data_IF_783655920465
#
_entry.id   IF_783655920465
#
_cell.length_a   1.000
_cell.length_b   1.000
_cell.length_c   1.000
_cell.angle_alpha   90.00
_cell.angle_beta   90.00
_cell.angle_gamma   90.00
#
_symmetry.space_group_name_H-M   'P 1'
#
loop_
_entity.id
_entity.type
_entity.pdbx_description
1 polymer ?
#
# COMPACT_ATOMS: atom_id res chain seq x y z
N UNK A 1 20.70 -1.40 1.77
CA UNK A 1 18.87 -1.12 1.80
C UNK A 1 18.53 -2.58 1.27
N UNK A 2 16.81 -2.79 1.76
CA UNK A 2 16.18 -3.97 1.73
C UNK A 2 14.99 -3.94 0.95
N UNK A 3 15.08 -4.74 0.15
CA UNK A 3 14.33 -5.52 -0.82
C UNK A 3 13.12 -6.27 -0.78
N UNK A 4 11.85 -5.76 -1.37
CA UNK A 4 10.89 -6.87 -1.12
C UNK A 4 10.03 -6.81 -2.52
N UNK A 5 8.76 -7.54 -2.32
CA UNK A 5 7.75 -6.92 -3.55
C UNK A 5 6.57 -7.94 -2.77
N UNK A 6 5.61 -7.02 -3.16
CA UNK A 6 3.83 -7.11 -2.76
C UNK A 6 3.79 -8.20 -3.88
N UNK A 7 2.52 -9.42 -2.72
CA UNK A 7 2.03 -10.78 -3.35
C UNK A 7 0.67 -10.04 -4.29
N UNK A 8 0.64 -8.86 -4.03
CA UNK A 8 -0.98 -8.50 -4.60
C UNK A 8 -0.25 -8.52 -6.61
N UNK A 9 1.06 -8.37 -6.79
CA UNK A 9 1.23 -8.52 -7.90
C UNK A 9 1.68 -10.02 -8.52
N UNK A 10 1.24 -10.92 -7.62
CA UNK A 10 0.79 -12.62 -7.78
C UNK A 10 -0.14 -13.37 -7.65
N UNK A 11 -0.60 -12.46 -7.39
CA UNK A 11 -2.48 -12.70 -6.99
C UNK A 11 -2.93 -14.83 -7.38
N UNK A 12 -2.35 -15.07 -8.50
CA UNK A 12 -2.63 -16.41 -9.17
C UNK A 12 -1.95 -17.11 -9.37
N UNK A 13 -1.06 -16.45 -7.79
CA UNK A 13 0.22 -17.85 -7.25
C UNK A 13 -0.41 -17.95 -5.83
N UNK A 14 0.19 -19.14 -5.62
CA UNK A 14 0.09 -19.70 -4.28
C UNK A 14 1.60 -19.28 -3.46
N UNK A 15 1.49 -19.45 -1.97
CA UNK A 15 2.36 -18.06 -1.22
C UNK A 15 3.44 -19.15 -1.49
N UNK A 16 3.40 -20.38 -1.34
CA UNK A 16 4.62 -21.11 -1.83
C UNK A 16 5.44 -20.29 -3.17
N UNK A 17 5.04 -20.42 -4.47
CA UNK A 17 5.64 -19.82 -5.41
C UNK A 17 5.78 -18.45 -5.38
N UNK A 18 5.21 -17.79 -4.49
CA UNK A 18 5.32 -16.11 -4.14
C UNK A 18 6.64 -16.27 -3.19
N UNK A 19 6.71 -16.98 -2.57
CA UNK A 19 8.53 -17.15 -1.27
C UNK A 19 9.68 -17.53 -1.78
N UNK A 20 9.12 -18.43 -2.77
CA UNK A 20 10.19 -19.20 -4.21
C UNK A 20 10.69 -18.01 -4.38
N UNK A 21 9.90 -17.25 -5.51
CA UNK A 21 10.16 -15.86 -6.33
C UNK A 21 10.86 -14.88 -5.63
N UNK A 22 10.45 -14.87 -4.24
CA UNK A 22 11.51 -13.83 -3.71
C UNK A 22 12.73 -13.93 -3.19
N UNK A 23 12.74 -15.48 -2.76
CA UNK A 23 13.90 -16.36 -2.13
C UNK A 23 15.10 -16.27 -3.58
N UNK A 24 14.64 -16.47 -4.51
CA UNK A 24 15.40 -17.07 -5.96
C UNK A 24 16.04 -15.50 -6.49
N UNK A 25 14.84 -14.23 -6.49
CA UNK A 25 15.76 -13.39 -6.80
C UNK A 25 16.82 -12.49 -5.71
N UNK A 26 16.96 -13.36 -4.63
CA UNK A 26 17.66 -12.77 -3.85
C UNK A 26 17.08 -11.65 -2.59
N UNK A 27 16.12 -11.65 -2.61
CA UNK A 27 15.41 -10.01 -1.59
C UNK A 27 15.62 -10.38 0.09
N UNK A 28 15.22 -9.63 1.05
CA UNK A 28 15.62 -9.65 2.20
C UNK A 28 13.79 -10.01 2.72
N UNK A 29 12.74 -9.78 1.91
CA UNK A 29 11.41 -10.04 2.64
C UNK A 29 10.39 -9.83 1.49
N UNK A 30 9.44 -10.33 2.04
CA UNK A 30 7.96 -10.45 1.17
C UNK A 30 6.80 -9.33 1.74
N UNK A 31 6.28 -8.60 0.87
CA UNK A 31 5.00 -7.89 1.66
C UNK A 31 3.77 -9.08 1.11
N UNK A 32 3.01 -9.34 2.04
CA UNK A 32 1.80 -10.16 1.73
C UNK A 32 0.79 -9.26 1.75
N UNK A 33 -0.41 -9.81 0.83
CA UNK A 33 -1.42 -9.42 0.62
C UNK A 33 -2.74 -9.99 1.90
N UNK A 34 -3.44 -9.46 2.70
CA UNK A 34 -4.16 -9.94 3.58
C UNK A 34 -5.51 -10.11 3.10
N UNK A 35 -5.79 -10.77 1.94
CA UNK A 35 -6.84 -11.18 1.58
C UNK A 35 -7.23 -12.39 0.83
N UNK A 36 -8.39 -13.90 0.55
CA UNK A 36 -8.73 -14.06 0.21
C UNK A 36 -7.76 -15.53 0.19
N UNK A 37 -7.86 -16.44 -0.31
CA UNK A 37 -7.55 -18.00 0.13
C UNK A 37 -5.61 -18.02 -0.74
N UNK A 38 -5.20 -16.91 -1.49
CA UNK A 38 -4.15 -17.07 -2.18
C UNK A 38 -2.93 -16.86 -1.42
N UNK A 39 -3.05 -15.97 -0.11
CA UNK A 39 -1.94 -14.95 0.29
C UNK A 39 -1.75 -15.61 2.12
N UNK A 40 -2.58 -14.84 2.68
CA UNK A 40 -3.28 -14.71 4.09
C UNK A 40 -4.42 -13.93 4.46
N UNK A 41 -5.20 -14.14 5.44
CA UNK A 41 -6.08 -13.49 5.83
C UNK A 41 -6.45 -14.08 7.14
N UNK A 42 -7.14 -13.09 8.43
CA UNK A 42 -8.13 -13.37 9.22
C UNK A 42 -9.21 -15.03 9.28
N UNK A 43 -9.69 -14.99 8.44
CA UNK A 43 -10.13 -16.11 7.94
C UNK A 43 -9.36 -17.37 7.87
N UNK A 44 -8.01 -16.99 7.84
CA UNK A 44 -6.98 -18.25 7.10
C UNK A 44 -7.08 -19.18 8.28
N UNK A 45 -7.02 -20.23 8.01
CA UNK A 45 -7.22 -21.18 9.39
C UNK A 45 -5.91 -21.34 10.18
N UNK A 46 -5.66 -21.08 11.51
CA UNK A 46 -4.26 -20.89 12.17
C UNK A 46 -3.02 -21.83 11.39
N UNK A 47 -3.26 -23.17 11.25
CA UNK A 47 -2.78 -24.08 10.38
C UNK A 47 -1.64 -23.68 9.49
N UNK A 48 -2.66 -22.64 8.15
CA UNK A 48 -2.32 -22.38 7.30
C UNK A 48 -1.59 -20.79 7.39
N UNK A 49 -2.02 -20.01 8.06
CA UNK A 49 -1.53 -18.69 8.86
C UNK A 49 0.44 -19.70 9.14
N UNK A 50 0.37 -20.76 9.93
CA UNK A 50 1.82 -20.85 10.98
C UNK A 50 2.34 -21.95 9.80
N UNK A 51 2.11 -22.04 8.72
CA UNK A 51 2.26 -22.66 7.44
C UNK A 51 3.26 -21.51 7.07
N UNK A 52 2.35 -20.28 6.60
CA UNK A 52 3.36 -19.12 5.76
C UNK A 52 4.11 -18.62 6.47
N UNK A 53 4.07 -18.42 8.23
CA UNK A 53 5.33 -17.77 8.66
C UNK A 53 6.42 -18.91 8.98
N UNK A 54 5.87 -20.37 8.75
CA UNK A 54 7.62 -20.86 8.76
C UNK A 54 7.95 -21.03 7.34
N UNK A 55 7.32 -21.07 6.22
CA UNK A 55 7.92 -20.88 5.16
C UNK A 55 8.48 -19.57 4.76
N UNK A 56 7.89 -18.65 5.16
CA UNK A 56 9.00 -17.21 5.27
C UNK A 56 9.87 -17.47 5.84
N UNK A 57 9.98 -18.11 6.81
CA UNK A 57 11.53 -18.40 8.06
C UNK A 57 12.24 -19.32 7.03
N UNK A 58 11.83 -20.40 6.96
CA UNK A 58 12.65 -20.90 5.87
C UNK A 58 13.37 -20.67 4.86
N UNK A 59 12.48 -19.71 3.98
CA UNK A 59 13.43 -18.95 3.21
C UNK A 59 14.48 -17.92 3.32
N UNK A 60 14.08 -17.66 4.81
CA UNK A 60 14.94 -16.52 5.75
C UNK A 60 14.78 -14.86 5.24
N UNK A 61 13.16 -15.01 4.74
CA UNK A 61 12.84 -13.34 4.32
C UNK A 61 11.98 -13.01 5.83
N UNK A 62 11.75 -11.64 5.69
CA UNK A 62 11.16 -11.14 6.56
C UNK A 62 9.60 -10.88 5.97
N UNK A 63 8.82 -10.53 6.43
CA UNK A 63 7.60 -9.96 6.43
C UNK A 63 7.43 -8.48 6.48
N UNK A 64 8.16 -7.29 5.62
CA UNK A 64 7.80 -6.36 6.07
C UNK A 64 6.59 -5.37 6.18
N UNK A 65 5.67 -6.07 5.78
CA UNK A 65 4.20 -4.83 5.73
C UNK A 65 3.08 -6.50 5.24
N UNK A 66 2.03 -6.40 6.14
CA UNK A 66 1.11 -6.79 5.54
C UNK A 66 -0.52 -5.95 4.99
N UNK A 67 -0.69 -6.45 4.09
CA UNK A 67 -2.20 -5.30 3.23
C UNK A 67 -3.71 -5.22 4.09
N UNK A 68 -4.02 -4.62 4.70
CA UNK A 68 -5.21 -4.72 4.75
C UNK A 68 -6.00 -3.95 4.03
N UNK A 69 -7.81 -3.47 4.08
CA UNK A 69 -8.16 -3.08 3.12
C UNK A 69 -9.11 -2.09 4.04
N UNK A 70 -8.91 -1.29 4.88
CA UNK A 70 -9.42 -0.66 6.17
C UNK A 70 -9.34 1.04 5.42
N UNK A 71 -10.38 1.36 5.54
CA UNK A 71 -10.65 3.03 5.23
C UNK A 71 -11.30 4.01 6.27
N UNK A 72 -10.52 4.67 6.01
CA UNK A 72 -10.69 5.74 7.13
C UNK A 72 -11.39 6.78 6.83
N UNK A 73 -11.99 7.45 5.72
CA UNK A 73 -12.76 8.40 5.44
C UNK A 73 -14.16 7.08 5.00
N UNK A 74 -14.85 7.76 6.26
CA UNK A 74 -16.08 6.61 6.28
C UNK A 74 -17.20 8.01 6.40
N UNK A 75 -18.51 7.27 6.78
CA UNK A 75 -19.68 8.43 6.71
C UNK A 75 -19.78 8.72 7.75
N UNK A 76 -19.30 8.17 9.16
CA UNK A 76 -19.81 8.42 10.55
C UNK A 76 -18.60 8.18 11.04
N UNK A 77 -18.49 8.76 12.46
CA UNK A 77 -17.47 8.43 13.44
C UNK A 77 -17.48 7.06 13.98
N UNK A 78 -18.47 6.77 14.46
CA UNK A 78 -19.48 5.27 14.87
C UNK A 78 -18.25 4.09 13.68
N UNK A 79 -19.28 4.60 11.98
CA UNK A 79 -18.42 3.33 10.81
C UNK A 79 -17.27 3.48 10.89
N UNK A 80 -16.29 4.32 11.47
CA UNK A 80 -14.90 4.56 11.49
C UNK A 80 -14.54 3.55 12.23
N UNK A 81 -15.02 3.76 13.76
CA UNK A 81 -14.36 3.00 14.61
C UNK A 81 -14.70 1.40 14.54
N UNK A 82 -15.94 1.12 13.74
CA UNK A 82 -16.67 -0.18 13.65
C UNK A 82 -15.52 -0.79 12.17
N UNK A 83 -14.74 0.09 11.45
CA UNK A 83 -14.12 0.17 10.79
C UNK A 83 -12.73 -0.42 11.28
N UNK A 84 -12.07 -0.01 12.33
CA UNK A 84 -10.79 0.08 13.08
C UNK A 84 -11.06 -0.63 13.93
N UNK A 85 -12.36 -1.53 14.46
CA UNK A 85 -12.63 -2.36 15.50
C UNK A 85 -12.68 -3.81 14.25
N UNK A 86 -12.52 -4.07 13.48
CA UNK A 86 -12.46 -5.16 12.50
C UNK A 86 -10.94 -5.42 12.14
N UNK A 87 -10.51 -4.18 11.70
CA UNK A 87 -9.27 -3.90 11.35
C UNK A 87 -8.29 -4.97 12.50
N UNK A 88 -8.04 -4.79 13.58
CA UNK A 88 -7.74 -5.19 15.30
C UNK A 88 -7.83 -6.90 14.65
N UNK A 89 -8.32 -7.26 14.01
CA UNK A 89 -8.09 -9.41 13.32
C UNK A 89 -6.65 -9.02 12.53
N UNK A 90 -6.87 -8.10 11.50
CA UNK A 90 -5.36 -7.86 10.93
C UNK A 90 -4.24 -7.98 11.36
N UNK A 91 -4.43 -6.62 12.70
CA UNK A 91 -3.45 -6.27 13.77
C UNK A 91 -2.63 -7.94 14.56
N UNK A 92 -3.81 -8.39 14.71
CA UNK A 92 -2.94 -9.95 15.26
C UNK A 92 -2.34 -10.92 14.37
N UNK A 93 -3.15 -10.63 13.15
CA UNK A 93 -2.21 -11.72 11.95
C UNK A 93 -1.06 -10.84 11.60
N UNK A 94 -0.74 -10.10 11.28
CA UNK A 94 0.62 -8.61 11.24
C UNK A 94 1.31 -9.99 12.34
N UNK A 95 1.03 -9.07 13.64
CA UNK A 95 2.28 -9.34 14.92
C UNK A 95 2.21 -11.11 14.90
N UNK A 96 1.19 -11.99 14.45
CA UNK A 96 1.32 -13.36 14.20
C UNK A 96 2.54 -13.64 13.32
N UNK A 97 2.49 -13.08 12.04
CA UNK A 97 3.65 -13.08 11.27
C UNK A 97 4.94 -12.61 11.34
N UNK A 98 4.70 -11.88 12.36
CA UNK A 98 6.07 -10.94 12.55
C UNK A 98 5.90 -9.38 11.77
N UNK A 99 5.25 -9.41 11.20
CA UNK A 99 4.96 -8.24 10.08
C UNK A 99 4.79 -6.58 11.39
N UNK A 100 5.98 -5.98 11.04
CA UNK A 100 6.20 -4.44 11.33
C UNK A 100 4.92 -3.20 11.11
N UNK A 101 4.67 -3.23 9.98
CA UNK A 101 3.24 -2.33 9.32
C UNK A 101 2.10 -3.39 8.83
N UNK A 102 1.35 -2.53 8.77
CA UNK A 102 -0.11 -2.86 8.25
C UNK A 102 -0.54 -1.71 7.44
N UNK A 103 -0.88 -2.18 5.84
CA UNK A 103 -1.12 -1.28 4.94
C UNK A 103 -2.46 -0.98 4.78
N UNK A 104 -2.78 0.73 5.51
CA UNK A 104 -4.27 0.67 5.42
C UNK A 104 -4.48 1.92 4.60
N UNK A 105 -5.68 1.92 4.18
CA UNK A 105 -6.36 3.11 3.39
C UNK A 105 -7.10 4.51 3.26
N UNK A 106 -6.90 5.32 3.23
CA UNK A 106 -8.09 6.47 3.50
C UNK A 106 -9.20 6.05 2.79
N UNK A 107 -9.41 5.61 1.35
CA UNK A 107 -10.37 5.21 0.62
C UNK A 107 -10.96 6.58 -0.12
N UNK A 108 -11.94 6.80 -0.62
CA UNK A 108 -12.31 7.55 -1.25
C UNK A 108 -13.19 8.99 -0.62
N UNK A 109 -12.73 10.26 -0.82
CA UNK A 109 -13.60 10.98 0.32
C UNK A 109 -14.89 11.32 -0.41
N UNK A 110 -15.57 12.79 0.29
CA UNK A 110 -16.95 13.18 -0.74
C UNK A 110 -16.50 14.13 -1.53
N UNK A 111 -16.93 14.60 -2.63
CA UNK A 111 -16.69 15.69 -3.49
C UNK A 111 -14.99 15.50 -4.01
N UNK A 112 -13.82 14.21 -3.97
CA UNK A 112 -13.14 13.81 -5.11
C UNK A 112 -13.55 13.29 -6.04
N UNK A 113 -12.88 13.25 -7.07
CA UNK A 113 -13.37 12.46 -8.42
C UNK A 113 -13.42 11.07 -7.55
N UNK A 114 -13.79 9.71 -7.60
CA UNK A 114 -13.77 8.51 -7.22
C UNK A 114 -12.97 8.05 -8.93
N UNK A 115 -11.51 8.33 -8.63
CA UNK A 115 -10.56 7.61 -9.32
C UNK A 115 -11.47 5.74 -9.92
N UNK A 116 -11.37 5.37 -11.26
CA UNK A 116 -11.03 3.55 -11.42
C UNK A 116 -10.04 3.32 -10.54
N UNK A 117 -10.53 2.81 -9.52
CA UNK A 117 -9.29 2.33 -8.87
C UNK A 117 -8.79 1.12 -10.10
N UNK A 118 -7.59 0.84 -9.47
CA UNK A 118 -7.01 -0.35 -10.49
C UNK A 118 -8.09 -1.78 -9.52
N UNK A 119 -8.75 -2.11 -10.26
CA UNK A 119 -10.17 -2.79 -9.50
C UNK A 119 -9.21 -4.32 -8.96
N UNK A 120 -9.49 -3.83 -7.17
CA UNK A 120 -8.96 -5.39 -6.76
C UNK A 120 -9.30 -6.04 -8.06
N UNK A 121 -8.31 -7.18 -8.33
CA UNK A 121 -8.46 -8.02 -9.23
C UNK A 121 -9.21 -9.36 -8.18
N UNK A 122 -10.56 -9.40 -8.68
CA UNK A 122 -11.26 -10.36 -8.26
C UNK A 122 -12.32 -9.56 -7.78
N UNK A 123 -13.04 -9.03 -8.45
CA UNK A 123 -14.72 -9.72 -8.57
C UNK A 123 -15.17 -10.66 -9.59
N UNK A 124 -14.98 -11.57 -9.59
CA UNK A 124 -16.14 -12.27 -11.08
C UNK A 124 -17.18 -11.88 -11.17
N UNK A 125 -17.02 -11.55 -12.71
CA UNK A 125 -17.85 -10.75 -13.58
C UNK A 125 -19.59 -11.18 -13.79
N UNK A 126 -19.62 -11.65 -12.66
CA UNK A 126 -21.46 -12.64 -12.85
C UNK A 126 -22.21 -12.44 -11.74
N UNK A 127 -21.88 -11.38 -11.19
CA UNK A 127 -22.93 -11.04 -9.89
C UNK A 127 -23.50 -9.23 -10.13
N UNK A 128 -23.64 -8.64 -11.17
CA UNK A 128 -24.16 -8.07 -11.43
C UNK A 128 -25.85 -8.31 -11.76
N UNK A 129 -26.59 -9.22 -10.79
CA UNK A 129 -28.04 -8.84 -11.05
C UNK A 129 -28.73 -8.32 -10.97
N UNK A 130 -29.25 -7.73 -12.22
CA UNK A 130 -30.33 -7.38 -12.86
C UNK A 130 -31.45 -6.77 -11.22
N UNK A 131 -31.28 -5.88 -10.20
CA UNK A 131 -32.37 -5.59 -9.02
C UNK A 131 -33.29 -5.19 -9.98
N UNK A 132 -34.67 -5.34 -9.77
CA UNK A 132 -36.01 -4.62 -10.22
C UNK A 132 -35.83 -3.41 -10.17
N UNK A 133 -36.17 -2.56 -10.97
CA UNK A 133 -37.11 -1.01 -10.51
C UNK A 133 -37.85 -1.03 -9.24
N UNK A 134 -37.59 -0.55 -8.15
CA UNK A 134 -38.03 0.03 -7.21
C UNK A 134 -37.99 1.62 -7.40
N UNK A 135 -38.95 1.96 -8.10
CA UNK A 135 -39.58 3.21 -8.51
C UNK A 135 -40.66 3.46 -7.68
N UNK A 136 -41.15 3.53 -6.17
CA UNK A 136 -42.07 3.83 -5.83
C UNK A 136 -41.81 4.09 -4.04
N UNK A 137 -40.60 4.64 -3.25
CA UNK A 137 -40.80 4.24 -1.97
C UNK A 137 -41.17 6.17 -1.33
N UNK A 138 -40.96 6.47 -0.33
CA UNK A 138 -41.21 7.60 0.32
C UNK A 138 -39.64 8.12 0.33
N UNK A 139 -39.98 9.44 -0.45
CA UNK A 139 -38.45 10.00 -0.20
C UNK A 139 -38.06 10.17 1.17
N UNK A 140 -37.15 9.54 0.99
CA UNK A 140 -36.34 9.48 2.41
C UNK A 140 -35.71 10.90 2.75
N UNK A 141 -35.59 11.84 3.40
CA UNK A 141 -34.67 13.18 3.45
C UNK A 141 -33.31 12.68 3.12
N UNK A 142 -32.94 13.71 2.03
CA UNK A 142 -31.11 13.32 1.55
C UNK A 142 -30.44 13.66 2.78
N UNK A 143 -29.60 12.42 3.38
CA UNK A 143 -28.91 12.59 4.51
C UNK A 143 -27.85 14.04 3.71
N UNK A 144 -27.58 14.99 4.21
CA UNK A 144 -26.69 16.08 3.69
C UNK A 144 -25.37 15.25 3.67
N UNK A 145 -24.77 15.02 2.17
CA UNK A 145 -23.60 14.99 1.95
C UNK A 145 -22.28 15.52 2.41
N UNK A 146 -21.37 15.03 3.60
CA UNK A 146 -20.35 15.64 4.09
C UNK A 146 -19.48 16.18 3.08
N UNK A 147 -18.94 17.02 3.39
CA UNK A 147 -17.92 18.04 3.08
C UNK A 147 -16.86 17.08 3.15
N UNK A 148 -15.30 17.93 2.42
CA UNK A 148 -14.03 16.86 2.83
C UNK A 148 -13.55 17.30 3.95
N UNK A 149 -13.94 18.58 4.83
CA UNK A 149 -13.31 18.85 6.15
C UNK A 149 -14.29 18.20 6.83
N UNK A 150 -15.40 18.07 6.70
CA UNK A 150 -16.25 16.78 8.08
C UNK A 150 -15.65 15.88 7.96
N UNK A 151 -15.67 15.20 6.47
CA UNK A 151 -14.76 13.65 6.30
C UNK A 151 -13.41 13.76 6.95
N UNK A 152 -12.68 14.14 6.60
CA UNK A 152 -11.48 14.35 7.22
C UNK A 152 -11.04 14.60 9.30
N UNK A 153 -12.26 15.13 9.52
CA UNK A 153 -12.46 15.19 10.47
C UNK A 153 -12.77 13.83 11.22
N UNK A 154 -14.25 13.54 10.89
CA UNK A 154 -14.23 11.42 10.99
C UNK A 154 -13.08 11.21 10.88
N UNK A 155 -12.19 10.84 9.85
CA UNK A 155 -10.83 9.74 9.57
C UNK A 155 -9.47 10.33 10.44
N UNK A 156 -9.84 11.38 11.42
CA UNK A 156 -8.74 11.63 12.10
C UNK A 156 -8.60 11.26 13.70
N UNK A 157 -10.43 11.60 13.93
CA UNK A 157 -10.64 10.79 15.17
C UNK A 157 -10.77 9.23 15.14
N UNK A 158 -11.40 8.65 13.73
CA UNK A 158 -10.60 6.95 13.61
C UNK A 158 -9.59 7.10 13.20
N UNK A 159 -8.56 7.67 13.16
CA UNK A 159 -6.55 7.58 12.78
C UNK A 159 -6.59 7.36 14.45
N UNK A 160 -6.88 8.03 15.43
CA UNK A 160 -6.88 8.78 16.72
C UNK A 160 -6.98 7.31 17.39
N UNK A 161 -8.28 6.80 17.38
CA UNK A 161 -9.09 6.00 17.86
C UNK A 161 -8.29 4.18 17.66
N UNK A 162 -7.72 4.07 16.47
CA UNK A 162 -6.71 3.11 15.73
C UNK A 162 -5.45 3.14 16.40
N UNK A 163 -4.22 4.04 16.55
CA UNK A 163 -3.70 4.42 17.65
C UNK A 163 -3.55 3.93 19.06
N UNK A 164 -4.71 4.31 19.82
CA UNK A 164 -5.21 3.78 20.81
C UNK A 164 -5.82 2.48 20.81
N UNK A 165 -6.03 1.92 20.06
CA UNK A 165 -5.92 0.50 20.18
C UNK A 165 -4.87 -0.54 19.38
N UNK A 166 -3.44 0.29 19.09
CA UNK A 166 -2.71 -0.09 19.20
C UNK A 166 -1.44 0.04 19.68
N UNK A 167 -1.87 0.57 21.29
CA UNK A 167 -0.41 0.97 22.60
C UNK A 167 0.21 0.01 22.59
N UNK A 168 -0.31 -0.99 22.74
CA UNK A 168 0.75 -2.35 22.99
C UNK A 168 1.17 -3.30 21.99
N UNK A 169 0.84 -2.85 20.73
CA UNK A 169 1.34 -3.88 19.57
C UNK A 169 2.66 -3.45 18.80
N UNK A 170 3.26 -3.91 18.80
CA UNK A 170 4.61 -3.80 17.68
C UNK A 170 4.02 -3.18 16.64
N UNK A 171 2.97 -3.30 15.69
CA UNK A 171 2.63 -3.02 14.31
C UNK A 171 2.28 -1.49 14.67
N UNK A 172 2.56 -0.83 13.56
CA UNK A 172 2.40 0.34 13.01
C UNK A 172 1.47 0.32 11.73
N UNK A 173 0.38 1.26 11.90
CA UNK A 173 -0.24 1.48 10.67
C UNK A 173 0.24 2.43 9.99
N UNK A 174 0.62 2.19 7.93
CA UNK A 174 1.13 2.56 7.33
C UNK A 174 0.21 2.79 6.27
N UNK A 175 -0.65 4.42 6.35
CA UNK A 175 -1.68 5.03 5.45
C UNK A 175 -0.65 5.09 4.02
N UNK A 176 -1.12 4.70 3.09
CA UNK A 176 -0.29 4.77 1.52
C UNK A 176 -1.23 5.57 1.11
N UNK A 177 -0.25 6.88 0.25
CA UNK A 177 0.06 7.38 -0.89
C UNK A 177 -1.09 7.15 -1.62
N UNK A 178 -2.56 7.10 -1.50
CA UNK A 178 -3.73 6.76 -2.67
C UNK A 178 -5.07 6.92 -2.17
N UNK A 179 -5.49 6.77 -2.87
CA UNK A 179 -7.06 7.44 -2.95
C UNK A 179 -7.07 9.35 -2.99
N UNK A 180 -7.62 9.57 -1.43
CA UNK A 180 -7.94 10.88 -1.08
C UNK A 180 -6.91 11.17 -0.66
N UNK A 181 -5.39 10.65 0.21
CA UNK A 181 -4.51 11.03 0.75
C UNK A 181 -3.38 10.85 -0.39
N UNK A 182 -3.35 11.12 -1.31
CA UNK A 182 -2.12 10.81 -2.82
C UNK A 182 -0.80 11.76 -2.29
N UNK A 183 -0.92 12.60 -1.52
CA UNK A 183 0.10 13.44 -1.43
C UNK A 183 0.82 13.64 0.12
N UNK A 184 2.02 14.35 -0.02
CA UNK A 184 2.44 14.28 1.50
C UNK A 184 2.05 15.49 1.99
N UNK A 185 1.51 16.61 1.49
CA UNK A 185 0.71 18.08 1.83
C UNK A 185 -0.45 17.38 2.54
N UNK A 186 -1.18 16.39 2.14
CA UNK A 186 -2.49 15.73 2.38
C UNK A 186 -2.07 15.12 3.58
N UNK A 187 -1.54 14.16 4.14
CA UNK A 187 -1.11 13.03 5.05
C UNK A 187 -0.56 13.97 5.90
N UNK A 188 -0.03 15.16 5.99
CA UNK A 188 1.07 15.73 7.13
C UNK A 188 -0.53 16.73 7.23
N UNK A 189 -1.45 16.81 6.95
CA UNK A 189 -2.71 17.59 7.40
C UNK A 189 -3.31 16.43 8.23
N UNK A 190 -3.51 15.50 7.77
CA UNK A 190 -4.31 14.53 8.42
C UNK A 190 -3.48 13.78 9.71
N UNK A 191 -2.46 13.97 9.42
CA UNK A 191 -1.67 13.14 10.52
C UNK A 191 -0.94 13.86 11.96
N UNK A 192 -1.33 15.31 11.11
CA UNK A 192 -0.69 16.46 12.43
C UNK A 192 -1.21 15.92 13.79
N UNK A 193 -1.57 15.28 14.40
CA UNK A 193 -2.26 15.32 16.22
C UNK A 193 -2.55 13.63 16.19
N UNK A 194 -1.98 13.25 15.16
CA UNK A 194 -2.07 11.55 15.05
C UNK A 194 -0.75 10.90 15.47
N UNK A 195 -0.41 9.96 16.82
CA UNK A 195 0.93 9.70 17.20
C UNK A 195 1.76 8.59 16.25
N UNK A 196 3.17 8.56 15.89
CA UNK A 196 3.48 8.11 15.27
C UNK A 196 3.57 6.45 15.32
N UNK A 197 2.57 5.93 15.89
CA UNK A 197 2.05 4.47 15.62
C UNK A 197 1.28 4.85 14.33
N UNK A 198 0.95 5.54 13.88
CA UNK A 198 0.43 6.09 12.86
C UNK A 198 1.15 6.41 11.83
N UNK A 199 1.83 6.01 10.43
CA UNK A 199 2.96 6.14 9.78
C UNK A 199 2.05 6.23 7.94
N UNK A 200 3.26 6.21 7.19
CA UNK A 200 3.03 6.69 5.75
C UNK A 200 3.89 5.06 4.87
N UNK A 201 2.96 4.67 4.07
CA UNK A 201 3.47 3.94 2.69
C UNK A 201 3.58 4.55 1.64
N UNK A 202 5.00 5.30 1.50
CA UNK A 202 4.78 5.89 0.23
C UNK A 202 4.99 5.08 -0.87
N UNK A 203 4.39 5.00 -1.76
CA UNK A 203 3.93 4.47 -3.07
C UNK A 203 4.20 5.99 -4.01
N UNK A 204 5.72 5.65 -4.29
CA UNK A 204 5.88 6.95 -4.97
C UNK A 204 5.36 7.71 -6.64
N UNK A 205 4.82 6.69 -7.06
CA UNK A 205 3.76 7.68 -8.09
C UNK A 205 2.92 8.69 -7.41
N UNK A 206 2.11 8.02 -6.57
CA UNK A 206 0.81 9.52 -6.02
C UNK A 206 1.25 10.71 -5.44
N UNK A 207 2.74 10.87 -5.07
CA UNK A 207 2.50 12.13 -5.17
C UNK A 207 2.90 12.69 -6.59
N UNK A 208 3.79 12.27 -6.85
CA UNK A 208 4.59 12.07 -8.41
C UNK A 208 3.60 12.88 -9.35
N UNK A 209 2.35 12.00 -9.31
CA UNK A 209 1.27 12.72 -10.31
C UNK A 209 0.54 13.82 -9.81
N UNK A 210 0.84 14.27 -8.19
CA UNK A 210 0.30 15.53 -7.82
C UNK A 210 1.14 16.37 -7.69
N UNK A 211 2.32 16.47 -8.86
CA UNK A 211 3.62 17.19 -8.88
C UNK A 211 4.50 17.45 -7.47
N UNK A 212 4.21 16.76 -6.65
CA UNK A 212 4.76 16.89 -5.48
C UNK A 212 7.01 16.14 -5.90
N UNK A 213 7.32 16.29 -5.61
CA UNK A 213 8.99 15.91 -5.41
C UNK A 213 9.34 15.83 -4.19
N UNK A 214 10.06 14.36 -4.16
CA UNK A 214 10.54 13.43 -2.69
C UNK A 214 11.06 14.55 -2.06
N UNK A 215 11.82 15.86 -2.24
CA UNK A 215 12.22 16.72 -1.14
C UNK A 215 11.22 17.33 -0.54
N UNK A 216 9.63 17.69 -1.08
CA UNK A 216 9.05 18.17 -0.63
C UNK A 216 7.85 17.17 0.33
N UNK A 217 8.05 16.00 -0.44
CA UNK A 217 6.98 15.13 0.56
C UNK A 217 7.93 14.55 2.21
N UNK A 218 9.37 14.61 1.79
CA UNK A 218 9.81 14.29 2.67
C UNK A 218 10.05 15.33 3.73
N UNK A 219 9.95 16.68 3.69
CA UNK A 219 9.88 17.74 4.65
C UNK A 219 8.71 17.85 5.49
N UNK A 220 7.44 17.16 4.69
CA UNK A 220 6.21 16.94 5.52
C UNK A 220 5.49 15.99 6.28
N UNK A 221 6.63 14.89 5.41
CA UNK A 221 5.94 13.71 6.04
C UNK A 221 7.20 12.43 5.91
N UNK A 222 8.24 12.86 6.28
CA UNK A 222 9.71 11.89 5.73
C UNK A 222 9.89 10.69 6.93
N UNK A 223 9.41 11.54 8.37
CA UNK A 223 10.10 11.09 9.76
C UNK A 223 9.10 9.70 9.89
N UNK A 224 7.43 9.92 9.15
CA UNK A 224 6.46 8.73 9.39
C UNK A 224 6.62 7.89 8.29
N UNK A 225 7.65 8.14 7.44
CA UNK A 225 7.62 7.22 6.40
C UNK A 225 8.24 5.67 6.99
N UNK A 226 7.59 4.85 6.95
CA UNK A 226 8.01 3.48 7.79
C UNK A 226 7.88 2.09 5.94
N UNK A 227 7.35 2.20 5.03
CA UNK A 227 7.25 1.65 3.92
C UNK A 227 7.21 2.49 2.79
N UNK A 228 7.83 1.72 1.98
CA UNK A 228 8.08 2.75 0.17
C UNK A 228 8.11 1.47 -0.78
N UNK A 229 6.62 1.74 -1.30
CA UNK A 229 6.59 1.09 -2.87
C UNK A 229 7.22 1.93 -4.09
N UNK A 230 7.95 1.26 -5.03
CA UNK A 230 8.71 0.97 -6.24
C UNK A 230 8.07 0.53 -7.04
N UNK A 231 7.94 1.20 -8.09
CA UNK A 231 7.22 1.10 -9.81
C UNK A 231 7.87 1.94 -10.47
N UNK A 232 7.74 1.56 -11.73
CA UNK A 232 8.44 2.39 -12.79
C UNK A 232 6.81 2.38 -14.07
N UNK A 233 7.06 3.55 -14.72
CA UNK A 233 5.49 3.68 -16.22
C UNK A 233 6.54 4.37 -17.02
N UNK A 234 6.11 3.64 -18.31
CA UNK A 234 6.72 4.94 -19.45
C UNK A 234 5.54 6.00 -20.05
N UNK A 235 4.02 5.84 -19.52
CA UNK A 235 3.06 6.58 -19.66
C UNK A 235 2.30 6.38 -18.59
N UNK A 236 1.46 7.52 -18.51
CA UNK A 236 -0.15 7.76 -18.20
C UNK A 236 -0.88 7.97 -18.90
N UNK A 237 -1.88 7.12 -19.19
CA UNK A 237 -2.83 7.17 -19.73
C UNK A 237 -4.55 7.81 -19.23
N UNK A 238 -6.03 7.76 -19.90
CA UNK A 238 -6.93 8.23 -19.18
C UNK A 238 -7.46 7.07 -18.44
N UNK A 239 -7.36 5.43 -18.74
CA UNK A 239 -7.71 4.66 -18.21
C UNK A 239 -6.38 3.44 -17.28
N UNK A 240 -5.78 4.21 -17.24
CA UNK A 240 -4.36 3.77 -16.42
C UNK A 240 -3.11 3.81 -16.83
N UNK A 241 -2.53 2.95 -16.46
CA UNK A 241 -0.70 3.19 -16.85
C UNK A 241 -0.29 2.38 -17.55
N UNK A 242 0.90 2.40 -18.71
CA UNK A 242 1.85 1.28 -19.16
C UNK A 242 3.20 1.40 -18.38
N UNK A 243 2.89 0.28 -17.22
CA UNK A 243 4.63 0.01 -16.36
C UNK A 243 5.61 -0.52 -17.60
N UNK A 244 7.17 -0.06 -17.02
CA UNK A 244 7.77 -0.19 -17.50
C UNK A 244 9.12 -1.30 -16.96
N UNK A 245 10.13 -1.45 -17.34
CA UNK A 245 11.22 -1.89 -16.37
C UNK A 245 11.69 -0.63 -15.75
N UNK A 246 12.11 -0.76 -14.15
CA UNK A 246 12.60 0.03 -13.10
C UNK A 246 14.03 0.88 -14.13
N UNK A 247 13.83 2.20 -14.35
CA UNK A 247 14.58 2.76 -14.57
C UNK A 247 14.85 3.78 -15.82
N UNK A 248 13.60 3.05 -16.72
CA UNK A 248 13.24 3.35 -18.22
C UNK A 248 12.22 3.92 -18.27
N UNK A 249 11.26 4.47 -17.27
CA UNK A 249 10.36 5.56 -17.21
C UNK A 249 10.15 6.51 -16.83
N UNK A 250 9.30 7.01 -16.64
CA UNK A 250 9.44 8.85 -15.74
C UNK A 250 8.88 9.31 -14.68
N UNK A 251 9.25 7.74 -14.02
CA UNK A 251 9.17 8.12 -12.41
C UNK A 251 10.91 8.33 -12.26
N UNK A 252 10.76 9.45 -10.94
CA UNK A 252 12.05 9.67 -10.51
C UNK A 252 12.89 8.60 -9.55
N UNK A 253 12.76 7.22 -9.96
CA UNK A 253 12.99 6.28 -9.17
C UNK A 253 14.38 6.53 -8.08
N UNK A 254 15.66 6.61 -9.26
CA UNK A 254 16.81 6.45 -8.82
C UNK A 254 17.06 7.88 -7.74
N UNK A 255 16.20 9.36 -8.25
CA UNK A 255 16.58 9.87 -7.23
C UNK A 255 16.12 10.37 -5.90
N UNK A 256 14.73 9.47 -6.09
CA UNK A 256 13.82 9.30 -4.50
C UNK A 256 14.60 8.50 -3.51
N UNK A 257 15.38 7.34 -4.18
CA UNK A 257 15.61 6.64 -3.62
C UNK A 257 16.68 6.95 -3.03
N UNK A 258 17.86 7.47 -3.71
CA UNK A 258 19.05 8.24 -3.46
C UNK A 258 18.66 9.19 -2.04
N UNK A 259 17.57 10.10 -2.19
CA UNK A 259 16.83 10.59 -1.12
C UNK A 259 16.59 10.18 -0.04
N UNK A 260 15.74 9.27 -0.04
CA UNK A 260 15.52 8.58 0.99
C UNK A 260 16.92 7.90 2.19
N UNK A 261 17.57 7.29 1.19
CA UNK A 261 18.83 6.56 1.85
C UNK A 261 19.67 8.27 2.43
N UNK A 262 20.02 8.49 1.88
CA UNK A 262 20.50 10.17 2.24
C UNK A 262 20.00 10.89 3.64
N UNK A 263 18.54 10.44 3.87
CA UNK A 263 18.28 10.50 4.72
C UNK A 263 17.84 9.38 6.21
N UNK A 264 17.97 8.58 5.60
CA UNK A 264 18.77 7.27 6.71
C UNK A 264 17.27 6.43 6.91
N UNK A 265 16.64 6.71 5.80
CA UNK A 265 15.37 6.22 5.98
C UNK A 265 15.99 4.50 6.13
N UNK A 266 15.05 2.87 6.68
CA UNK A 266 15.78 1.70 7.04
C UNK A 266 14.83 0.63 6.77
N UNK A 267 13.86 1.72 6.46
CA UNK A 267 12.42 0.60 5.81
C UNK A 267 12.82 -0.38 4.58
N UNK A 268 11.68 -1.08 3.96
CA UNK A 268 11.79 -1.87 2.88
C UNK A 268 11.33 -0.83 1.59
N UNK A 269 12.13 -1.69 0.71
CA UNK A 269 11.62 -0.20 -0.67
C UNK A 269 10.74 -2.24 -0.89
N UNK A 270 9.67 -2.06 -1.53
CA UNK A 270 9.05 -2.94 -2.30
C UNK A 270 8.30 -2.82 -3.60
N UNK A 271 8.47 -3.73 -4.34
CA UNK A 271 7.84 -3.22 -5.47
C UNK A 271 6.58 -3.90 -5.82
N UNK A 272 5.49 -3.14 -6.46
CA UNK A 272 4.27 -2.94 -6.54
C UNK A 272 3.93 -3.09 -7.79
N UNK A 273 4.05 -3.99 -8.77
CA UNK A 273 3.91 -4.52 -10.13
C UNK A 273 2.27 -4.18 -10.29
N UNK A 274 1.80 -3.88 -11.39
CA UNK A 274 0.16 -3.85 -11.63
C UNK A 274 -0.09 -4.27 -12.97
N UNK A 275 -0.49 -4.72 -13.44
CA UNK A 275 -1.35 -4.66 -14.98
C UNK A 275 -1.52 -3.53 -15.86
N UNK A 276 -0.95 -3.43 -16.61
CA UNK A 276 -1.05 -2.08 -17.45
C UNK A 276 -2.11 -2.06 -18.14
N UNK A 277 -2.55 -0.69 -18.87
CA UNK A 277 -4.13 -0.17 -19.10
C UNK A 277 -3.88 -1.32 -20.40
N UNK A 278 -5.37 -1.97 -20.55
CA UNK A 278 -5.82 -3.03 -21.90
C UNK A 278 -4.85 -2.05 -23.11
N UNK A 279 -5.14 -0.88 -23.53
CA UNK A 279 -4.35 -0.66 -24.70
C UNK A 279 -3.18 -0.42 -24.98
N UNK A 280 -2.51 -0.78 -23.71
CA UNK A 280 -1.04 -0.60 -24.89
C UNK A 280 -0.75 -2.16 -23.64
N UNK A 281 1.23 -2.70 -23.89
CA UNK A 281 1.68 -3.39 -23.59
C UNK A 281 2.85 -3.05 -22.70
N UNK A 282 2.45 -3.30 -21.96
CA UNK A 282 3.72 -3.02 -20.44
C UNK A 282 4.18 -4.47 -20.02
N UNK A 283 5.50 -4.10 -19.43
CA UNK A 283 6.00 -4.97 -18.61
C UNK A 283 5.28 -6.14 -18.03
N UNK A 284 5.43 -7.56 -17.71
CA UNK A 284 5.22 -8.41 -16.78
C UNK A 284 5.92 -8.09 -15.85
N UNK A 285 5.58 -9.01 -14.64
CA UNK A 285 5.70 -9.18 -13.79
C UNK A 285 6.85 -9.68 -13.16
N UNK A 286 7.43 -10.36 -13.98
CA UNK A 286 9.28 -11.02 -13.58
C UNK A 286 10.05 -10.35 -14.31
N UNK A 287 9.87 -9.67 -15.69
CA UNK A 287 10.59 -8.63 -16.00
C UNK A 287 10.64 -7.24 -15.55
N UNK A 288 9.59 -7.16 -14.66
CA UNK A 288 9.61 -5.63 -14.02
C UNK A 288 10.78 -5.91 -12.34
N UNK A 289 10.34 -7.12 -12.25
CA UNK A 289 11.07 -7.86 -10.85
C UNK A 289 12.94 -7.87 -11.54
N UNK A 290 13.20 -8.31 -12.12
CA UNK A 290 14.01 -8.42 -12.49
C UNK A 290 15.37 -7.02 -12.80
N UNK A 291 14.45 -6.28 -13.10
CA UNK A 291 14.62 -4.82 -13.89
C UNK A 291 14.64 -4.34 -12.35
N UNK A 292 13.70 -4.32 -11.14
CA UNK A 292 13.51 -3.97 -9.94
C UNK A 292 15.07 -3.91 -9.29
N UNK A 293 15.57 -5.48 -8.84
CA UNK A 293 16.68 -6.07 -8.27
C UNK A 293 17.77 -5.12 -8.64
N UNK A 294 18.10 -5.43 -9.98
CA UNK A 294 19.26 -4.90 -10.66
C UNK A 294 19.55 -3.48 -10.69
N UNK A 295 18.35 -2.50 -10.68
CA UNK A 295 18.40 -1.43 -10.57
C UNK A 295 18.53 -1.00 -9.22
N UNK A 296 17.77 -1.36 -8.26
CA UNK A 296 17.97 -1.20 -7.16
C UNK A 296 19.90 -1.55 -6.32
N UNK A 297 19.89 -2.65 -6.72
CA UNK A 297 21.15 -3.15 -6.05
C UNK A 297 22.24 -1.64 -6.88
N UNK A 298 22.17 -1.59 -8.24
CA UNK A 298 23.27 -0.68 -8.84
C UNK A 298 23.41 0.63 -8.33
N UNK A 299 22.07 1.42 -7.79
CA UNK A 299 21.91 2.43 -6.81
C UNK A 299 22.49 2.38 -6.17
N UNK A 300 22.76 1.30 -4.95
CA UNK A 300 23.53 1.27 -3.92
C UNK A 300 24.57 0.95 -3.86
N UNK A 301 25.38 0.01 -4.80
CA UNK A 301 27.17 -0.06 -5.21
C UNK A 301 26.96 1.47 -5.28
N UNK A 302 26.65 2.46 -6.63
CA UNK A 302 27.18 3.44 -6.92
C UNK A 302 27.27 4.38 -5.69
N UNK A 303 26.33 4.10 -4.91
CA UNK A 303 26.16 5.10 -3.80
C UNK A 303 27.83 5.36 -2.87
N UNK A 304 27.91 3.90 -2.68
CA UNK A 304 29.10 3.58 -2.01
C UNK A 304 29.91 3.82 -2.32
N UNK A 305 30.32 3.63 -3.19
CA UNK A 305 31.75 4.40 -3.98
C UNK A 305 31.95 5.74 -4.80
N UNK A 306 30.74 6.73 -4.05
CA UNK A 306 31.05 8.22 -3.68
C UNK A 306 31.85 8.42 -2.16
N UNK A 307 31.18 7.24 -1.15
CA UNK A 307 31.73 8.00 0.33
C UNK A 307 32.95 7.35 0.36
N UNK A 308 34.06 6.64 -0.60
CA UNK A 308 35.29 6.22 -0.41
C UNK A 308 36.14 6.93 -1.22
N UNK A 309 35.61 7.92 -2.21
CA UNK A 309 36.67 9.02 -2.51
C UNK A 309 37.07 10.53 -1.43
#
# INVERSE_FOLDING_TARGET
MKLSYTTLSVQDRTIGEAVEIASAHGLEGIELRGRGDAHVSPESTFSYAAHVRELVREHKLAVPCLTAYTRFHQPTAAAVREEVDRMMDMVRLAEFLEAPCLRVFMGPAPDLPSETLCPAPDLPAETLGLAPDLSSGPLIPAQASLNLSQADQIAIEGLQYASKRLENSPVRLVIETHDSAKDGRTLARLLKDVPSNIGVLLDIIHPWDMGEEIGKTWEMIGERIYHVHIKDISRTLENGRIYCPIGQGILPVESTVRWLEGRGYQGFYSLEWEKSALEGQGVGFEEQLDSFVSFMRGVEQNGNSQITL
#
